data_IF_515634914266
#
_entry.id   IF_515634914266
#
_cell.length_a   1.000
_cell.length_b   1.000
_cell.length_c   1.000
_cell.angle_alpha   90.00
_cell.angle_beta   90.00
_cell.angle_gamma   90.00
#
_symmetry.space_group_name_H-M   'P 1'
#
loop_
_entity.id
_entity.type
_entity.pdbx_description
1 polymer ?
#
# COMPACT_ATOMS: atom_id res chain seq x y z
N UNK A 1 35.52 -4.26 -7.67
CA UNK A 1 36.89 -4.42 -7.40
C UNK A 1 37.71 -2.62 -7.41
N UNK A 2 37.77 -1.60 -8.23
CA UNK A 2 37.93 -0.46 -8.36
C UNK A 2 38.59 0.38 -6.67
N UNK A 3 37.63 -0.04 -6.01
CA UNK A 3 37.30 0.66 -4.77
C UNK A 3 38.40 0.19 -3.54
N UNK A 4 38.97 -1.07 -3.76
CA UNK A 4 39.69 -1.91 -2.83
C UNK A 4 40.99 -1.41 -3.20
N UNK A 5 41.60 -1.28 -4.51
CA UNK A 5 42.77 -0.96 -5.05
C UNK A 5 42.87 -0.33 -4.65
N UNK A 6 42.34 0.98 -5.21
CA UNK A 6 42.32 2.87 -4.68
C UNK A 6 43.64 2.83 -3.07
N UNK A 7 42.20 2.30 -2.04
CA UNK A 7 42.48 1.99 -0.77
C UNK A 7 43.75 1.75 -0.45
N UNK A 8 44.27 -0.13 -1.25
CA UNK A 8 46.04 0.05 -1.26
C UNK A 8 46.72 0.78 -1.54
N UNK A 9 46.55 1.56 -2.80
CA UNK A 9 47.37 2.81 -3.07
C UNK A 9 47.82 3.89 -2.24
N UNK A 10 46.77 3.95 -1.59
CA UNK A 10 46.71 5.09 -0.44
C UNK A 10 47.32 4.87 1.03
N UNK A 11 47.19 3.64 1.05
CA UNK A 11 47.54 3.01 2.44
C UNK A 11 49.13 2.43 2.08
N UNK A 12 49.87 2.01 1.41
CA UNK A 12 51.13 1.81 1.17
C UNK A 12 52.34 2.70 1.10
N UNK A 13 52.02 3.96 0.98
CA UNK A 13 52.85 4.89 1.80
C UNK A 13 53.38 5.67 2.49
N UNK A 14 51.91 5.22 3.62
CA UNK A 14 52.00 5.45 5.02
C UNK A 14 52.48 4.43 5.59
N UNK A 15 52.39 3.10 5.55
CA UNK A 15 52.85 2.19 6.37
C UNK A 15 54.40 2.20 6.46
N UNK A 16 55.37 2.74 5.08
CA UNK A 16 56.75 3.21 5.46
C UNK A 16 57.35 3.71 5.96
N UNK A 17 56.31 4.52 6.85
CA UNK A 17 57.13 6.01 7.25
C UNK A 17 56.83 5.89 9.42
N UNK A 18 56.51 4.46 9.53
CA UNK A 18 55.80 4.47 10.82
C UNK A 18 56.50 3.43 12.13
N UNK A 19 57.11 4.80 13.08
CA UNK A 19 57.42 3.58 14.41
C UNK A 19 56.51 2.47 14.85
N UNK A 20 57.14 1.21 15.36
CA UNK A 20 56.84 0.35 15.87
C UNK A 20 55.10 0.48 17.09
N UNK A 21 54.93 1.44 17.69
CA UNK A 21 54.16 1.86 18.15
C UNK A 21 52.73 2.65 17.56
N UNK A 22 52.93 3.02 17.04
CA UNK A 22 52.33 4.26 15.59
C UNK A 22 51.84 3.09 15.02
N UNK A 23 52.40 2.06 14.61
CA UNK A 23 51.71 1.15 13.32
C UNK A 23 50.22 0.74 14.25
N UNK A 24 51.00 -0.06 16.06
CA UNK A 24 49.63 -0.35 16.59
C UNK A 24 48.77 0.45 16.54
N UNK A 25 48.62 1.65 17.06
CA UNK A 25 47.01 2.48 16.97
C UNK A 25 46.78 2.87 15.34
N UNK A 26 47.35 2.03 14.06
CA UNK A 26 46.68 2.75 12.99
C UNK A 26 45.64 1.35 12.39
N UNK A 27 46.68 0.27 13.08
CA UNK A 27 45.80 -1.10 12.71
C UNK A 27 44.21 -1.12 14.05
N UNK A 28 44.43 -0.60 15.27
CA UNK A 28 43.55 -0.06 15.87
C UNK A 28 42.02 0.55 15.12
N UNK A 29 42.64 1.99 14.93
CA UNK A 29 41.79 2.49 14.52
C UNK A 29 41.33 2.03 12.88
N UNK A 30 42.05 1.06 11.84
CA UNK A 30 41.24 0.15 11.05
C UNK A 30 40.49 -0.52 11.25
N UNK A 31 41.00 -1.00 12.32
CA UNK A 31 39.54 -2.09 12.96
C UNK A 31 38.47 -1.69 13.46
N UNK A 32 38.42 -0.18 14.31
CA UNK A 32 37.29 0.05 14.54
C UNK A 32 36.50 0.67 13.11
N UNK A 33 37.32 1.28 12.27
CA UNK A 33 36.45 1.65 11.36
C UNK A 33 35.77 0.27 10.43
N UNK A 34 36.52 -1.01 10.28
CA UNK A 34 36.48 -1.69 9.53
C UNK A 34 35.14 -3.02 10.60
N UNK A 35 34.71 -2.63 12.08
CA UNK A 35 33.67 -3.47 12.70
C UNK A 35 32.66 -2.35 12.58
N UNK A 36 32.99 -0.69 12.54
CA UNK A 36 31.89 0.24 12.37
C UNK A 36 31.10 -0.10 10.58
N UNK A 37 32.14 0.11 9.77
CA UNK A 37 31.28 -0.41 8.34
C UNK A 37 30.80 -1.57 8.52
N UNK A 38 31.25 -3.08 8.77
CA UNK A 38 30.72 -3.90 8.85
C UNK A 38 29.59 -3.81 9.40
N UNK A 39 29.27 -3.35 10.94
CA UNK A 39 28.35 -3.41 11.86
C UNK A 39 26.71 -2.19 10.93
N UNK A 40 27.02 -1.34 10.25
CA UNK A 40 26.64 -0.37 9.12
C UNK A 40 26.39 -1.05 8.00
N UNK A 41 26.61 -2.22 7.53
CA UNK A 41 26.71 -2.98 6.32
C UNK A 41 25.45 -4.28 6.76
N UNK A 42 25.85 -4.41 8.07
CA UNK A 42 24.41 -5.60 8.44
C UNK A 42 23.51 -5.25 8.89
N UNK A 43 23.86 -4.34 9.83
CA UNK A 43 22.05 -3.05 10.30
C UNK A 43 21.37 -2.68 8.96
N UNK A 44 22.13 -2.27 8.09
CA UNK A 44 22.00 -2.15 6.57
C UNK A 44 21.08 -3.17 6.14
N UNK A 45 21.57 -4.19 5.81
CA UNK A 45 21.09 -5.47 5.46
C UNK A 45 19.68 -6.03 6.06
N UNK A 46 20.20 -6.13 7.61
CA UNK A 46 18.82 -6.23 8.31
C UNK A 46 17.48 -5.50 8.24
N UNK A 47 17.88 -3.79 7.89
CA UNK A 47 16.52 -3.13 7.43
C UNK A 47 16.12 -3.44 6.42
N UNK A 48 16.36 -3.98 4.90
CA UNK A 48 16.37 -4.24 3.62
C UNK A 48 15.36 -5.82 4.19
N UNK A 49 15.69 -6.40 4.40
CA UNK A 49 15.25 -7.92 4.91
C UNK A 49 14.12 -7.59 5.52
N UNK A 50 13.71 -6.95 6.51
CA UNK A 50 12.47 -6.07 7.38
C UNK A 50 11.71 -5.47 6.80
N UNK A 51 12.03 -4.52 5.70
CA UNK A 51 11.43 -4.32 4.51
C UNK A 51 10.50 -5.19 3.16
N UNK A 52 11.68 -6.10 2.92
CA UNK A 52 10.99 -7.02 2.19
C UNK A 52 10.04 -7.87 3.42
N UNK A 53 10.29 -8.84 4.29
CA UNK A 53 9.26 -9.19 5.05
C UNK A 53 7.80 -8.17 4.94
N UNK A 54 7.84 -7.13 5.31
CA UNK A 54 6.70 -6.80 5.29
C UNK A 54 6.19 -6.54 4.08
N UNK A 55 6.45 -5.98 2.49
CA UNK A 55 6.13 -6.55 1.55
C UNK A 55 5.61 -7.74 1.63
N UNK A 56 6.31 -8.54 1.63
CA UNK A 56 5.79 -9.93 1.36
C UNK A 56 4.43 -10.59 2.71
N UNK A 57 4.25 -9.59 3.51
CA UNK A 57 3.08 -10.09 4.10
C UNK A 57 2.26 -9.23 3.92
N UNK A 58 2.24 -7.92 3.49
CA UNK A 58 1.50 -7.53 2.42
C UNK A 58 1.09 -8.25 1.38
N UNK A 59 1.69 -8.81 0.65
CA UNK A 59 1.07 -9.19 -0.66
C UNK A 59 0.37 -11.05 0.20
N UNK A 60 0.98 -11.96 0.51
CA UNK A 60 0.74 -13.02 1.12
C UNK A 60 -0.45 -13.01 1.99
N UNK A 61 -0.38 -12.10 2.93
CA UNK A 61 -1.73 -11.90 4.32
C UNK A 61 -2.66 -10.73 3.63
N UNK A 62 -2.57 -9.62 3.55
CA UNK A 62 -3.38 -8.78 3.21
C UNK A 62 -4.15 -8.70 1.68
N UNK A 63 -3.71 -8.81 0.83
CA UNK A 63 -4.30 -9.10 -0.36
C UNK A 63 -5.07 -10.05 -0.73
N UNK A 64 -4.67 -11.02 0.42
CA UNK A 64 -6.01 -12.57 0.21
C UNK A 64 -6.90 -11.82 0.77
N UNK A 65 -6.89 -11.37 2.23
CA UNK A 65 -7.98 -10.77 2.71
C UNK A 65 -8.87 -9.94 2.63
N UNK A 66 -8.26 -9.28 1.80
CA UNK A 66 -9.16 -8.15 1.33
C UNK A 66 -9.36 -8.82 -0.45
N UNK A 67 -9.18 -9.56 -0.88
CA UNK A 67 -9.79 -10.66 -2.10
C UNK A 67 -11.45 -11.18 -1.63
N UNK A 68 -10.45 -12.04 0.02
CA UNK A 68 -12.27 -12.35 0.08
C UNK A 68 -13.25 -12.01 0.74
N UNK A 69 -12.71 -10.29 1.47
CA UNK A 69 -13.88 -9.22 1.59
C UNK A 69 -14.18 -9.04 0.67
N UNK A 70 -13.65 -8.62 -0.78
CA UNK A 70 -14.07 -7.60 -1.80
C UNK A 70 -14.95 -8.88 -2.53
N UNK A 71 -14.70 -10.25 -2.63
CA UNK A 71 -15.76 -11.36 -3.10
C UNK A 71 -16.87 -11.31 -2.46
N UNK A 72 -17.36 -11.49 -0.94
CA UNK A 72 -18.42 -11.41 -0.62
C UNK A 72 -19.08 -10.38 -0.18
N UNK A 73 -18.53 -9.35 -0.35
CA UNK A 73 -19.14 -7.66 0.17
C UNK A 73 -19.98 -7.31 -1.19
N UNK A 74 -20.15 -7.69 -2.51
CA UNK A 74 -21.00 -7.74 -3.63
C UNK A 74 -22.13 -8.49 -2.96
N UNK A 75 -22.33 -9.47 -2.84
CA UNK A 75 -23.31 -10.47 -2.58
C UNK A 75 -23.75 -10.10 -1.16
N UNK A 76 -23.53 -9.50 -0.40
CA UNK A 76 -24.03 -9.07 0.81
C UNK A 76 -24.43 -7.91 1.02
N UNK A 77 -23.70 -7.22 0.07
CA UNK A 77 -24.64 -5.44 -0.43
C UNK A 77 -25.39 -5.76 -1.08
N UNK A 78 -26.17 -6.77 -2.01
CA UNK A 78 -27.30 -6.59 -2.49
C UNK A 78 -28.45 -7.09 -1.28
N UNK A 79 -28.24 -8.88 -0.58
CA UNK A 79 -29.05 -8.93 0.64
C UNK A 79 -29.17 -7.69 1.60
N UNK A 80 -28.71 -7.33 1.63
CA UNK A 80 -28.91 -6.32 3.00
C UNK A 80 -29.75 -4.98 2.41
N UNK A 81 -28.90 -4.72 0.94
CA UNK A 81 -30.48 -3.75 0.31
C UNK A 81 -31.57 -3.92 0.26
N UNK A 82 -31.90 -5.24 -0.31
CA UNK A 82 -33.00 -5.73 -0.21
C UNK A 82 -33.62 -6.21 0.97
N UNK A 83 -33.16 -6.82 2.22
CA UNK A 83 -33.94 -6.72 3.56
C UNK A 83 -34.06 -5.40 4.03
N UNK A 84 -33.09 -3.97 3.35
CA UNK A 84 -33.60 -2.84 3.98
C UNK A 84 -34.61 -2.32 3.34
N UNK A 85 -35.15 -2.41 2.47
CA UNK A 85 -35.95 -2.02 1.01
C UNK A 85 -37.36 -3.11 1.68
N UNK A 86 -37.26 -4.27 2.36
CA UNK A 86 -38.43 -4.92 2.67
C UNK A 86 -38.88 -4.32 4.21
N UNK A 87 -37.87 -4.18 5.00
CA UNK A 87 -38.38 -3.80 5.97
C UNK A 87 -38.96 -2.11 6.39
N UNK A 88 -38.67 -1.29 5.14
CA UNK A 88 -39.06 -0.26 4.82
C UNK A 88 -40.51 -0.62 4.47
N UNK A 89 -41.09 -1.59 3.85
CA UNK A 89 -42.36 -1.70 2.93
C UNK A 89 -43.51 -2.06 3.99
N UNK A 90 -42.54 -3.06 5.03
CA UNK A 90 -43.18 -3.55 6.16
C UNK A 90 -43.49 -2.71 6.73
N UNK A 91 -42.69 -1.72 7.53
CA UNK A 91 -43.16 -0.17 8.83
C UNK A 91 -44.35 0.30 7.91
N UNK A 92 -44.73 0.42 6.38
CA UNK A 92 -45.30 1.12 5.81
C UNK A 92 -46.70 0.58 6.00
N UNK A 93 -47.09 -0.77 5.85
CA UNK A 93 -47.78 -1.77 6.01
C UNK A 93 -48.23 -1.96 7.14
N UNK A 94 -47.72 -1.85 8.34
CA UNK A 94 -47.75 -1.83 9.72
C UNK A 94 -48.27 -0.44 10.03
N UNK A 95 -48.31 0.57 9.43
CA UNK A 95 -49.35 1.94 9.53
C UNK A 95 -50.49 1.82 8.66
N UNK A 96 -50.50 0.80 8.02
CA UNK A 96 -51.72 1.06 7.05
C UNK A 96 -52.11 2.31 6.24
N UNK A 97 -50.13 2.32 5.83
CA UNK A 97 -50.31 2.95 4.42
C UNK A 97 -50.14 2.49 3.42
N UNK A 98 -51.26 2.26 2.32
CA UNK A 98 -51.46 1.67 1.15
C UNK A 98 -50.19 2.01 0.20
N UNK A 99 -49.82 0.91 -0.44
CA UNK A 99 -48.09 1.03 -1.36
C UNK A 99 -49.06 0.52 -2.75
N UNK A 100 -48.95 1.88 -3.42
CA UNK A 100 -48.83 1.76 -4.53
C UNK A 100 -47.26 1.56 -5.53
N UNK A 101 -47.53 1.47 -6.99
CA UNK A 101 -46.48 1.93 -7.82
C UNK A 101 -45.44 3.14 -7.51
N UNK A 102 -46.26 4.57 -7.21
CA UNK A 102 -45.64 5.36 -6.79
C UNK A 102 -44.79 5.40 -5.41
N UNK A 103 -45.40 4.69 -4.81
CA UNK A 103 -44.64 4.96 -2.75
C UNK A 103 -43.44 3.33 -3.47
N UNK A 104 -43.59 2.52 -4.16
CA UNK A 104 -42.55 1.70 -4.50
C UNK A 104 -41.87 2.33 -4.96
N UNK A 105 -41.41 3.43 -6.17
CA UNK A 105 -40.82 3.81 -6.90
C UNK A 105 -39.98 4.53 -5.66
N UNK A 106 -40.46 5.41 -4.84
CA UNK A 106 -40.08 6.62 -3.65
C UNK A 106 -39.03 5.47 -2.72
N UNK A 107 -39.35 4.20 -2.11
CA UNK A 107 -38.56 3.49 -1.66
C UNK A 107 -37.65 3.27 -2.07
N UNK A 108 -37.52 2.86 -3.14
CA UNK A 108 -36.12 2.62 -4.46
C UNK A 108 -35.63 3.55 -4.07
N UNK A 109 -36.04 4.78 -5.05
CA UNK A 109 -35.46 5.72 -4.60
C UNK A 109 -34.34 6.26 -3.70
N UNK A 110 -35.25 6.47 -2.41
CA UNK A 110 -34.38 6.56 -1.10
C UNK A 110 -33.86 5.65 -0.77
N UNK A 111 -33.83 4.00 -0.86
CA UNK A 111 -32.83 3.10 -0.90
C UNK A 111 -31.55 3.47 -1.69
N UNK A 112 -31.78 4.24 -2.85
CA UNK A 112 -30.13 4.90 -3.56
C UNK A 112 -29.74 6.04 -3.84
N UNK A 113 -30.28 7.00 -2.87
CA UNK A 113 -29.85 7.92 -1.79
C UNK A 113 -27.87 7.61 -1.40
N UNK A 114 -27.45 8.73 -1.65
CA UNK A 114 -25.97 8.73 -1.34
C UNK A 114 -25.71 8.16 0.10
N UNK A 115 -26.80 8.74 0.98
CA UNK A 115 -26.96 8.51 2.88
C UNK A 115 -27.29 6.95 3.18
N UNK A 116 -28.41 6.24 2.38
CA UNK A 116 -28.89 4.99 2.34
C UNK A 116 -28.14 4.35 2.05
N UNK A 117 -27.09 4.08 0.45
CA UNK A 117 -25.88 4.03 0.42
C UNK A 117 -24.65 3.21 1.33
N UNK A 118 -24.09 4.65 1.86
CA UNK A 118 -23.31 4.45 2.57
C UNK A 118 -23.67 4.16 3.88
N UNK A 119 -24.53 4.04 4.09
CA UNK A 119 -25.22 3.40 5.25
C UNK A 119 -25.29 2.01 5.26
N UNK A 120 -25.68 1.14 4.42
CA UNK A 120 -25.87 0.31 3.65
C UNK A 120 -24.15 -0.84 3.88
N UNK A 121 -23.49 0.38 3.04
CA UNK A 121 -22.01 0.11 3.17
C UNK A 121 -21.48 -0.15 4.22
N UNK A 122 -21.60 0.73 5.04
CA UNK A 122 -21.01 0.67 6.57
C UNK A 122 -21.81 -0.47 7.18
N UNK A 123 -22.62 -1.23 7.24
CA UNK A 123 -23.58 -2.39 7.82
C UNK A 123 -22.89 -3.17 7.44
N UNK A 124 -22.38 -3.62 6.43
CA UNK A 124 -21.91 -5.10 5.45
C UNK A 124 -20.70 -4.82 5.09
N UNK A 125 -19.97 -3.92 5.85
CA UNK A 125 -18.43 -4.25 6.22
C UNK A 125 -17.91 -3.96 7.48
N UNK A 126 -18.86 -3.74 8.43
CA UNK A 126 -19.26 -4.43 9.63
C UNK A 126 -19.20 -6.17 10.07
N UNK A 127 -20.57 -6.48 9.28
CA UNK A 127 -20.70 -7.48 9.04
C UNK A 127 -19.36 -8.72 8.65
N UNK A 128 -18.83 -8.06 7.35
CA UNK A 128 -18.12 -8.60 7.02
C UNK A 128 -16.70 -8.72 7.78
N UNK A 129 -16.52 -8.36 9.25
CA UNK A 129 -15.44 -7.99 9.83
C UNK A 129 -14.30 -7.39 8.58
N UNK A 130 -14.49 -6.51 7.99
CA UNK A 130 -13.88 -5.49 7.34
C UNK A 130 -13.28 -4.51 8.10
N UNK A 131 -13.51 -3.82 9.48
CA UNK A 131 -13.00 -3.05 10.31
C UNK A 131 -11.07 -3.24 10.63
N UNK A 132 -11.13 -4.88 11.03
CA UNK A 132 -9.86 -5.85 11.22
C UNK A 132 -9.06 -5.86 10.34
N UNK A 133 -9.47 -6.43 9.01
CA UNK A 133 -8.62 -6.39 7.76
C UNK A 133 -7.72 -4.51 7.73
N UNK A 134 -8.86 -3.75 7.59
CA UNK A 134 -8.32 -2.37 7.33
C UNK A 134 -7.47 -1.90 8.54
N UNK A 135 -7.58 -2.21 10.27
CA UNK A 135 -7.03 -2.06 10.90
C UNK A 135 -5.11 -2.91 10.48
N UNK A 136 -5.21 -3.87 10.29
CA UNK A 136 -4.22 -4.50 9.75
C UNK A 136 -3.79 -3.78 8.56
N UNK A 137 -4.37 -3.44 7.42
CA UNK A 137 -3.73 -2.73 6.60
C UNK A 137 -3.27 -1.40 7.00
N UNK A 138 -3.84 -0.58 7.96
CA UNK A 138 -3.20 0.85 8.32
C UNK A 138 -2.04 0.16 8.96
N UNK A 139 -1.97 -0.89 9.84
CA UNK A 139 -0.46 -1.21 10.61
C UNK A 139 0.58 -1.62 9.45
N UNK A 140 0.49 -2.17 8.88
CA UNK A 140 1.66 -2.70 7.51
C UNK A 140 1.63 -1.30 6.42
N UNK A 141 0.76 -0.01 6.28
CA UNK A 141 1.28 0.71 5.67
C UNK A 141 1.73 1.92 6.55
N UNK A 142 1.99 2.10 7.42
CA UNK A 142 2.70 2.36 8.73
C UNK A 142 4.52 1.58 8.42
N UNK A 143 4.21 0.80 8.71
CA UNK A 143 5.61 -0.35 8.62
C UNK A 143 5.97 0.66 6.85
N UNK A 144 5.41 -0.02 6.24
CA UNK A 144 6.14 0.53 4.57
C UNK A 144 5.96 1.69 4.38
N UNK A 145 5.98 2.60 4.80
CA UNK A 145 5.96 4.33 4.97
C UNK A 145 7.06 4.35 5.80
N UNK A 146 6.88 3.64 6.91
CA UNK A 146 8.98 4.00 7.07
C UNK A 146 9.97 3.88 6.90
N UNK A 147 9.52 2.49 6.30
CA UNK A 147 10.95 1.67 5.79
C UNK A 147 11.39 2.98 4.49
N UNK A 148 10.14 3.40 3.74
CA UNK A 148 10.31 4.27 2.59
C UNK A 148 11.09 5.47 3.26
N UNK A 149 10.78 5.80 4.36
CA UNK A 149 11.30 7.51 4.49
C UNK A 149 13.06 7.34 5.24
N UNK A 150 12.80 6.58 6.79
CA UNK A 150 13.83 6.70 7.53
C UNK A 150 14.46 6.14 6.81
N UNK A 151 14.65 4.87 5.59
CA UNK A 151 15.78 3.79 5.30
C UNK A 151 16.08 4.15 3.91
N UNK A 152 15.39 5.26 3.64
CA UNK A 152 15.58 6.13 1.66
C UNK A 152 15.17 4.88 1.39
N UNK A 153 14.43 3.98 1.55
CA UNK A 153 13.66 2.91 0.45
C UNK A 153 13.11 3.33 -0.49
N UNK A 154 13.55 3.15 -1.83
CA UNK A 154 12.62 3.39 -2.97
C UNK A 154 11.70 2.20 -3.66
N UNK A 155 10.84 2.33 -3.03
CA UNK A 155 9.38 1.53 -3.25
C UNK A 155 9.00 1.96 -5.08
N UNK A 156 9.52 2.77 -5.65
CA UNK A 156 9.57 2.88 -7.16
C UNK A 156 9.31 1.20 -8.15
N UNK A 157 9.81 0.11 -7.91
CA UNK A 157 9.68 -0.78 -8.46
C UNK A 157 8.94 -1.88 -7.34
N UNK A 158 7.81 -0.97 -6.96
CA UNK A 158 6.66 -1.86 -6.62
C UNK A 158 6.15 -3.04 -6.84
N UNK A 159 6.26 -4.00 -6.51
CA UNK A 159 5.87 -5.31 -7.30
C UNK A 159 4.36 -5.20 -7.47
N UNK A 160 3.64 -6.05 -8.76
CA UNK A 160 2.50 -5.63 -9.61
C UNK A 160 1.70 -5.94 -9.10
N UNK A 161 1.91 -6.61 -7.77
CA UNK A 161 0.29 -6.82 -7.10
C UNK A 161 0.29 -5.47 -6.30
N UNK A 162 1.29 -5.27 -5.86
CA UNK A 162 1.24 -3.84 -4.98
C UNK A 162 0.91 -2.58 -5.81
N UNK A 163 1.00 -2.66 -7.24
CA UNK A 163 0.21 -1.82 -8.06
C UNK A 163 -1.14 -2.14 -8.21
N UNK A 164 -1.35 -3.37 -8.09
CA UNK A 164 -2.84 -4.12 -8.55
C UNK A 164 -3.96 -3.91 -8.09
N UNK A 165 -2.77 -3.71 -6.73
CA UNK A 165 -3.83 -3.83 -5.47
C UNK A 165 -5.07 -2.31 -5.34
N UNK A 166 -4.08 -1.39 -5.53
CA UNK A 166 -4.44 0.59 -5.66
C UNK A 166 -6.03 0.44 -6.88
N UNK A 167 -5.74 -0.81 -8.03
CA UNK A 167 -7.09 -0.41 -8.87
C UNK A 167 -7.76 -1.23 -8.13
N UNK A 168 -7.79 -2.33 -8.05
CA UNK A 168 -8.51 -3.81 -7.23
C UNK A 168 -9.84 -3.08 -6.57
N UNK A 169 -8.84 -2.44 -4.87
CA UNK A 169 -9.30 -1.99 -4.39
C UNK A 169 -10.29 -0.31 -3.98
N UNK A 170 -10.20 0.19 -5.24
CA UNK A 170 -10.39 1.70 -4.98
C UNK A 170 -11.77 1.92 -4.65
N UNK A 171 -12.73 1.24 -4.42
CA UNK A 171 -13.88 1.42 -3.75
C UNK A 171 -13.43 1.60 -2.26
N UNK A 172 -12.85 0.67 -2.05
CA UNK A 172 -12.93 0.02 -0.38
C UNK A 172 -11.88 1.78 0.49
N UNK A 173 -10.83 2.34 -0.89
CA UNK A 173 -10.32 3.01 -0.47
C UNK A 173 -10.74 4.36 -0.16
N UNK A 174 -11.24 5.01 -1.39
CA UNK A 174 -12.34 5.84 -1.33
C UNK A 174 -13.43 5.88 -0.18
N UNK A 175 -13.96 4.65 0.42
CA UNK A 175 -14.58 4.62 1.21
C UNK A 175 -13.42 5.13 2.68
N UNK A 176 -12.47 4.57 3.15
CA UNK A 176 -11.85 4.42 3.80
C UNK A 176 -11.53 6.28 3.87
N UNK A 177 -11.38 6.80 2.65
CA UNK A 177 -11.05 8.21 2.65
C UNK A 177 -12.23 9.04 3.11
N UNK A 178 -13.22 8.38 2.87
CA UNK A 178 -14.36 9.66 2.96
C UNK A 178 -15.49 9.56 4.20
N UNK A 179 -15.50 8.22 4.94
CA UNK A 179 -15.86 7.50 6.36
C UNK A 179 -14.41 7.58 7.48
N UNK A 180 -13.05 7.52 7.76
CA UNK A 180 -12.35 6.99 8.42
C UNK A 180 -10.48 8.10 8.52
N UNK A 181 -11.06 9.31 8.13
CA UNK A 181 -10.15 10.54 7.04
C UNK A 181 -8.59 10.16 8.30
N UNK A 182 -9.20 10.39 9.52
CA UNK A 182 -7.58 10.52 10.79
C UNK A 182 -7.41 8.39 11.43
N UNK A 183 -8.62 7.76 11.08
CA UNK A 183 -8.05 6.42 11.66
C UNK A 183 -7.38 5.78 10.19
N UNK A 184 -7.22 5.93 9.11
CA UNK A 184 -6.72 5.43 8.04
C UNK A 184 -5.76 6.10 7.03
N UNK A 185 -5.23 7.37 8.08
CA UNK A 185 -4.08 8.05 7.57
C UNK A 185 -3.37 7.42 6.26
N UNK A 186 -2.45 6.46 7.13
CA UNK A 186 -1.44 5.93 6.37
C UNK A 186 -1.97 5.08 5.31
N UNK A 187 -2.67 4.15 5.01
CA UNK A 187 -3.31 3.80 3.91
C UNK A 187 -3.48 4.74 2.85
N UNK A 188 -4.16 6.01 3.28
CA UNK A 188 -4.59 6.99 2.46
C UNK A 188 -3.11 7.57 1.49
N UNK A 189 -2.61 7.79 2.47
CA UNK A 189 -1.03 8.48 1.95
C UNK A 189 0.22 7.15 1.00
N UNK A 190 -0.10 6.12 1.51
CA UNK A 190 1.04 4.92 0.67
C UNK A 190 -0.37 4.89 -0.21
N UNK A 191 -1.46 4.88 -0.49
CA UNK A 191 -2.31 4.53 -1.87
C UNK A 191 -2.08 5.71 -2.65
N UNK A 192 -2.08 7.21 -2.13
CA UNK A 192 -1.80 8.05 -3.37
C UNK A 192 -0.59 8.46 -3.92
N UNK A 193 0.48 7.47 -3.08
CA UNK A 193 2.18 7.38 -3.39
C UNK A 193 2.04 6.43 -4.76
N UNK A 194 1.48 5.13 -4.35
CA UNK A 194 1.55 4.16 -5.11
C UNK A 194 0.60 4.42 -6.61
N UNK A 195 -0.57 5.30 -6.56
CA UNK A 195 -1.28 5.53 -7.62
C UNK A 195 -0.70 6.61 -8.12
N UNK A 196 0.15 7.24 -7.65
CA UNK A 196 0.99 8.26 -8.78
C UNK A 196 2.19 7.60 -9.28
N UNK A 197 2.77 6.79 -8.34
CA UNK A 197 3.84 5.80 -9.22
C UNK A 197 3.27 5.39 -10.35
N UNK A 198 1.94 4.15 -10.05
CA UNK A 198 1.61 3.60 -11.15
C UNK A 198 1.10 4.68 -12.82
N UNK A 199 0.93 5.89 -12.38
CA UNK A 199 0.20 7.06 -13.45
C UNK A 199 1.62 7.42 -14.17
N UNK A 200 2.89 7.43 -13.68
CA UNK A 200 4.22 7.98 -14.22
C UNK A 200 4.31 6.44 -14.78
N UNK A 201 4.25 5.59 -14.75
CA UNK A 201 4.55 4.42 -15.43
C UNK A 201 3.86 4.14 -16.63
N UNK A 202 2.17 4.27 -16.37
CA UNK A 202 1.81 4.21 -17.81
C UNK A 202 1.46 5.69 -18.66
N UNK A 203 2.22 6.41 -18.24
CA UNK A 203 2.83 7.81 -19.00
C UNK A 203 3.99 7.26 -19.91
N UNK A 204 4.60 6.78 -19.35
CA UNK A 204 5.82 6.43 -19.87
C UNK A 204 6.02 5.10 -20.90
N UNK A 205 4.95 4.12 -20.51
CA UNK A 205 4.61 3.19 -21.35
C UNK A 205 3.94 3.90 -22.79
N UNK A 206 2.79 4.86 -22.79
CA UNK A 206 2.47 5.33 -23.39
C UNK A 206 3.36 5.65 -24.75
N UNK A 207 4.58 6.80 -24.33
CA UNK A 207 5.37 7.72 -24.48
C UNK A 207 6.17 6.43 -25.55
N UNK A 208 6.87 5.29 -25.15
CA UNK A 208 7.51 4.39 -25.75
C UNK A 208 6.64 3.61 -27.00
N UNK A 209 5.66 3.62 -26.74
CA UNK A 209 4.37 2.67 -27.73
C UNK A 209 4.26 3.95 -28.83
N UNK A 210 4.22 5.15 -28.31
CA UNK A 210 3.99 6.12 -29.61
C UNK A 210 5.37 6.30 -30.36
N UNK A 211 6.63 6.23 -29.67
CA UNK A 211 7.88 6.29 -30.47
C UNK A 211 7.87 5.39 -31.60
N UNK A 212 7.85 3.94 -30.52
CA UNK A 212 7.88 2.96 -31.37
C UNK A 212 7.14 2.96 -33.02
N UNK A 213 5.49 2.94 -32.81
CA UNK A 213 4.68 3.33 -33.94
C UNK A 213 5.26 4.42 -34.82
N UNK A 214 5.98 5.44 -34.50
CA UNK A 214 6.47 6.78 -34.96
C UNK A 214 7.74 5.71 -36.33
N UNK A 215 8.72 4.97 -35.20
CA UNK A 215 9.67 4.17 -36.08
C UNK A 215 9.61 2.72 -36.94
N UNK A 216 7.96 2.23 -36.26
CA UNK A 216 7.37 1.24 -37.56
C UNK A 216 6.91 1.95 -38.30
N UNK A 217 6.54 2.94 -38.44
CA UNK A 217 5.37 3.61 -39.63
C UNK A 217 6.44 4.75 -40.46
N UNK A 218 7.47 4.03 -40.52
CA UNK A 218 8.47 5.13 -41.60
C UNK A 218 9.58 3.92 -42.42
N UNK A 219 8.78 3.28 -41.94
CA UNK A 219 9.55 1.67 -43.57
C UNK A 219 8.26 1.81 -44.56
#
# INVERSE_FOLDING_TARGET
MLKTTIMLIIIKPILKSINLENTYYVFTIIGIIIAALTYFQNKHKEKINNAIENIRKFIYEIIPQMDILNNKYKKEYMHQKSKYINEIKSYLNGNHILIDNKMINLINNYANTSSSKNYLKRQVLFKLNAPNIFKKLEVMSIKILYGANNEKLSYELAHKDVLNFTKKYSEFLKFLESNGGISYKHINRLYKKWYRIRNKNLKRKSNYAKIIKRYKGSV
#
